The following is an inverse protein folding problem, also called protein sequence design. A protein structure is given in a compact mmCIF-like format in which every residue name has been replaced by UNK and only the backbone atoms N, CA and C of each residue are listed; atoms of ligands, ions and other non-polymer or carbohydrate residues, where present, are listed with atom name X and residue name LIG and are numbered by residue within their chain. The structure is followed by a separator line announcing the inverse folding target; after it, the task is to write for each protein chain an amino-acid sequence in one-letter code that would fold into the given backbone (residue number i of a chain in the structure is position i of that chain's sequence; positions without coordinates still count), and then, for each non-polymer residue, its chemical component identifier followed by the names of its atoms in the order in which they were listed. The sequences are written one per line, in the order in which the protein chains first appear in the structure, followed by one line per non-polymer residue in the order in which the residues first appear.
data_IF_946739656932
#
_entry.id   IF_946739656932
#
_cell.length_a   1.000
_cell.length_b   1.000
_cell.length_c   1.000
_cell.angle_alpha   90.00
_cell.angle_beta   90.00
_cell.angle_gamma   90.00
#
_symmetry.space_group_name_H-M   'P 1'
#
loop_
_entity.id
_entity.type
_entity.pdbx_description
1 polymer ?
#
# COMPACT_ATOMS: atom_id res chain seq x y z
N UNK A 1 -5.72 -39.90 -9.96
CA UNK A 1 -4.77 -40.36 -9.06
C UNK A 1 -3.46 -39.07 -8.81
N UNK A 2 -3.01 -38.88 -9.99
CA UNK A 2 -1.60 -38.14 -10.21
C UNK A 2 -1.78 -36.79 -9.71
N UNK A 3 -2.79 -36.10 -9.75
CA UNK A 3 -3.20 -34.86 -9.50
C UNK A 3 -3.54 -34.65 -8.02
N UNK A 4 -3.65 -36.08 -7.29
CA UNK A 4 -4.03 -35.92 -5.81
C UNK A 4 -2.49 -36.19 -5.17
N UNK A 5 -1.80 -36.50 -6.04
CA UNK A 5 -0.04 -36.92 -5.28
C UNK A 5 0.51 -34.98 -5.56
N UNK A 6 0.29 -34.58 -6.37
CA UNK A 6 0.58 -33.36 -6.66
C UNK A 6 0.03 -32.75 -5.43
N UNK A 7 -1.62 -32.53 -5.42
CA UNK A 7 -1.69 -31.55 -3.93
C UNK A 7 -1.40 -32.12 -2.69
N UNK A 8 -1.14 -33.30 -2.66
CA UNK A 8 -0.42 -33.82 -0.73
C UNK A 8 0.35 -33.53 -0.89
N UNK A 9 1.82 -33.21 -2.09
CA UNK A 9 3.23 -32.54 -2.06
C UNK A 9 3.07 -31.43 -2.08
N UNK A 10 2.06 -30.42 -2.69
CA UNK A 10 1.78 -28.90 -1.96
C UNK A 10 2.07 -28.71 -0.60
N UNK A 11 0.66 -30.24 0.13
CA UNK A 11 -0.19 -29.29 0.88
C UNK A 11 1.47 -29.87 2.01
N UNK A 12 1.71 -30.86 2.13
CA UNK A 12 2.85 -31.48 2.47
C UNK A 12 4.12 -30.44 3.21
N UNK A 13 4.86 -29.86 1.74
CA UNK A 13 5.37 -28.89 1.57
C UNK A 13 4.84 -27.44 2.63
N UNK A 14 3.59 -27.08 2.44
CA UNK A 14 3.31 -25.99 3.13
C UNK A 14 2.99 -26.47 4.69
N UNK A 15 2.75 -27.53 4.73
CA UNK A 15 3.13 -27.79 6.90
C UNK A 15 3.87 -27.97 7.27
N UNK A 16 5.16 -27.60 6.29
CA UNK A 16 6.49 -27.91 7.03
C UNK A 16 7.00 -26.52 6.75
N UNK A 17 6.32 -25.68 6.55
CA UNK A 17 6.69 -24.22 6.73
C UNK A 17 7.42 -23.55 5.44
N UNK A 18 7.48 -24.38 4.60
CA UNK A 18 7.79 -23.92 2.96
C UNK A 18 7.31 -22.99 2.92
N UNK A 19 8.05 -21.87 1.81
CA UNK A 19 7.06 -20.44 1.32
C UNK A 19 6.14 -20.92 0.36
N UNK A 20 5.13 -20.29 -0.07
CA UNK A 20 3.73 -21.02 -0.85
C UNK A 20 4.68 -20.74 -2.29
N UNK A 21 5.18 -20.42 -3.04
CA UNK A 21 6.08 -19.83 -4.20
C UNK A 21 6.96 -21.27 -4.38
N UNK A 22 7.64 -21.48 -3.06
CA UNK A 22 8.59 -22.56 -3.61
C UNK A 22 8.03 -24.00 -3.39
N UNK A 23 7.19 -24.08 -2.73
CA UNK A 23 5.78 -25.15 -2.56
C UNK A 23 5.58 -25.41 -4.01
N UNK A 24 5.21 -24.87 -4.44
CA UNK A 24 4.40 -24.99 -5.54
C UNK A 24 4.96 -25.38 -7.13
N UNK A 25 5.85 -24.33 -7.20
CA UNK A 25 7.32 -24.62 -8.08
C UNK A 25 8.05 -26.11 -7.71
N UNK A 26 8.37 -26.04 -7.04
CA UNK A 26 8.95 -27.69 -6.15
C UNK A 26 7.92 -29.09 -6.82
N UNK A 27 7.06 -28.83 -6.38
CA UNK A 27 6.20 -29.54 -6.55
C UNK A 27 5.27 -30.11 -7.77
N UNK A 28 5.79 -28.73 -8.48
CA UNK A 28 5.34 -28.74 -9.48
C UNK A 28 6.31 -29.43 -10.44
N UNK A 29 7.57 -29.49 -10.58
CA UNK A 29 8.84 -30.04 -10.93
C UNK A 29 8.33 -31.24 -10.91
N UNK A 30 8.82 -31.49 -9.21
CA UNK A 30 9.14 -33.23 -8.74
C UNK A 30 7.96 -33.97 -9.53
N UNK A 31 6.61 -33.34 -9.50
CA UNK A 31 5.41 -34.01 -10.37
C UNK A 31 5.93 -34.12 -12.02
N UNK A 32 6.52 -33.29 -12.57
CA UNK A 32 6.36 -33.50 -14.12
C UNK A 32 8.01 -33.99 -14.38
N UNK A 33 8.72 -34.22 -13.62
CA UNK A 33 10.22 -35.26 -13.39
C UNK A 33 9.56 -36.65 -13.41
N UNK A 34 8.48 -36.98 -12.37
CA UNK A 34 8.36 -38.12 -11.98
C UNK A 34 7.06 -38.86 -12.71
N UNK A 35 6.08 -38.08 -13.07
CA UNK A 35 4.58 -39.06 -14.07
C UNK A 35 4.93 -38.01 -15.72
N UNK A 36 5.98 -37.18 -16.00
CA UNK A 36 6.45 -36.93 -17.79
C UNK A 36 7.48 -37.67 -18.05
N UNK A 37 7.57 -37.48 -18.73
CA UNK A 37 9.02 -37.59 -20.08
C UNK A 37 9.68 -36.42 -20.52
N UNK A 38 9.54 -35.36 -19.37
CA UNK A 38 9.95 -34.21 -19.55
C UNK A 38 11.00 -33.87 -19.14
N UNK A 39 11.76 -33.14 -20.01
CA UNK A 39 13.42 -33.19 -19.27
C UNK A 39 13.32 -31.86 -18.54
N UNK A 40 14.41 -31.14 -17.77
CA UNK A 40 13.92 -30.13 -17.07
C UNK A 40 14.65 -29.40 -18.15
N UNK A 41 15.53 -29.07 -18.97
CA UNK A 41 15.31 -28.34 -20.21
C UNK A 41 13.98 -27.79 -20.50
N UNK A 42 13.34 -28.89 -21.09
CA UNK A 42 12.23 -28.66 -21.20
C UNK A 42 11.16 -27.51 -20.51
N UNK A 43 11.41 -27.97 -19.22
CA UNK A 43 10.25 -27.29 -18.33
C UNK A 43 10.64 -25.92 -17.95
N UNK A 44 12.35 -25.56 -18.13
CA UNK A 44 12.81 -24.17 -17.87
C UNK A 44 12.63 -23.54 -19.33
N UNK A 45 12.90 -24.03 -20.72
CA UNK A 45 11.87 -23.60 -21.88
C UNK A 45 10.66 -23.70 -21.53
N UNK A 46 9.49 -23.99 -21.11
CA UNK A 46 8.29 -23.75 -20.90
C UNK A 46 7.83 -22.48 -20.32
N UNK A 47 8.65 -22.05 -18.62
CA UNK A 47 8.87 -21.37 -18.03
C UNK A 47 9.14 -19.72 -18.53
N UNK A 48 10.07 -20.19 -19.38
CA UNK A 48 10.41 -18.92 -20.01
C UNK A 48 9.37 -18.22 -21.17
N UNK A 49 8.59 -19.44 -22.25
CA UNK A 49 7.81 -19.08 -22.92
C UNK A 49 6.48 -18.62 -22.28
N UNK A 50 5.71 -19.31 -20.66
CA UNK A 50 4.98 -18.52 -20.43
C UNK A 50 4.76 -17.12 -20.28
N UNK A 51 6.31 -16.34 -19.94
CA UNK A 51 6.40 -14.87 -19.63
C UNK A 51 6.73 -14.39 -20.99
N UNK A 52 6.87 -14.84 -22.00
CA UNK A 52 7.09 -14.85 -23.25
C UNK A 52 5.66 -14.27 -24.03
N UNK A 53 4.95 -15.33 -24.04
CA UNK A 53 3.55 -14.70 -24.44
C UNK A 53 2.90 -13.60 -23.78
N UNK A 54 3.09 -13.42 -22.70
CA UNK A 54 1.54 -12.66 -21.63
C UNK A 54 3.18 -11.68 -20.90
N UNK A 55 3.32 -10.64 -21.47
CA UNK A 55 3.92 -9.52 -21.59
C UNK A 55 2.90 -8.49 -20.15
N UNK A 56 1.65 -8.64 -20.27
CA UNK A 56 0.82 -8.42 -18.65
C UNK A 56 1.38 -8.76 -17.71
N UNK A 57 2.21 -10.02 -17.53
CA UNK A 57 2.28 -9.94 -16.38
C UNK A 57 3.39 -9.27 -16.37
N UNK A 58 4.26 -8.57 -16.88
CA UNK A 58 5.16 -7.43 -16.34
C UNK A 58 4.75 -6.10 -15.70
N UNK A 59 2.73 -6.14 -15.57
CA UNK A 59 3.17 -4.91 -14.72
C UNK A 59 3.13 -5.36 -13.34
N UNK A 60 3.02 -6.98 -12.84
CA UNK A 60 2.96 -7.46 -11.76
C UNK A 60 4.18 -6.61 -10.90
N UNK A 61 5.49 -6.79 -10.95
CA UNK A 61 6.57 -6.22 -10.35
C UNK A 61 6.58 -4.71 -10.21
N UNK A 62 6.00 -4.08 -11.06
CA UNK A 62 5.93 -2.50 -11.12
C UNK A 62 4.83 -2.37 -10.11
N UNK A 63 3.69 -2.83 -10.25
CA UNK A 63 2.77 -2.51 -9.16
C UNK A 63 3.23 -2.79 -8.22
N UNK A 64 3.38 -3.76 -7.54
CA UNK A 64 4.77 -4.54 -6.26
C UNK A 64 5.52 -3.08 -6.20
N UNK A 65 6.37 -2.50 -6.51
CA UNK A 65 7.26 -1.93 -6.26
C UNK A 65 6.31 -0.76 -6.02
N UNK A 66 5.79 0.15 -7.01
CA UNK A 66 4.69 1.27 -6.82
C UNK A 66 4.27 1.45 -5.36
N UNK A 67 3.49 0.08 -5.26
CA UNK A 67 2.65 0.10 -3.75
C UNK A 67 3.69 0.48 -2.38
N UNK A 68 4.85 -0.37 -2.39
CA UNK A 68 5.97 -0.38 -1.58
C UNK A 68 6.55 0.82 -1.59
N UNK A 69 6.19 1.64 -2.48
CA UNK A 69 6.96 3.31 -2.51
C UNK A 69 6.07 4.28 -1.74
N UNK A 70 4.18 4.04 -1.87
CA UNK A 70 3.26 4.47 -1.36
C UNK A 70 3.35 4.00 0.16
N UNK A 71 3.55 2.78 0.01
CA UNK A 71 3.27 2.49 1.92
C UNK A 71 4.42 3.09 2.78
N UNK A 72 5.65 3.94 2.58
CA UNK A 72 6.65 4.47 2.55
C UNK A 72 6.25 5.86 2.31
N UNK A 73 5.55 6.48 1.68
CA UNK A 73 5.48 7.43 0.90
C UNK A 73 4.92 8.39 1.70
N UNK A 74 3.96 8.25 3.04
CA UNK A 74 3.53 8.98 3.34
C UNK A 74 1.94 8.98 2.96
N UNK A 75 1.98 8.92 1.55
CA UNK A 75 0.06 8.28 0.88
C UNK A 75 -0.87 7.89 1.92
N UNK A 76 -0.59 6.71 2.66
CA UNK A 76 -1.52 6.40 3.47
C UNK A 76 -2.02 7.30 4.35
N UNK A 77 -0.65 8.21 5.01
CA UNK A 77 -1.68 9.17 6.10
C UNK A 77 -2.32 9.51 5.71
N UNK A 78 -1.82 10.16 4.55
CA UNK A 78 -2.75 11.71 4.01
C UNK A 78 -4.58 11.25 3.46
N UNK A 79 -4.39 9.64 2.78
CA UNK A 79 -5.43 9.04 2.76
C UNK A 79 -6.16 8.47 3.90
N UNK A 80 -6.13 8.24 5.14
CA UNK A 80 -6.25 8.11 6.25
C UNK A 80 -6.79 9.67 7.15
N UNK A 81 -6.18 10.29 6.76
CA UNK A 81 -6.92 12.29 6.54
C UNK A 81 -7.95 12.18 6.48
N UNK A 82 -7.90 12.25 4.83
CA UNK A 82 -8.95 12.38 4.30
C UNK A 82 -10.26 11.87 4.24
N UNK A 83 -9.64 10.28 4.43
CA UNK A 83 -11.03 9.55 5.12
C UNK A 83 -11.48 9.56 6.22
N UNK A 84 -10.85 10.15 7.09
CA UNK A 84 -11.75 10.98 8.32
C UNK A 84 -12.17 11.96 8.05
N UNK A 85 -11.64 12.62 7.64
CA UNK A 85 -12.66 14.42 7.39
C UNK A 85 -14.02 13.85 6.59
N UNK A 86 -13.72 13.27 5.76
CA UNK A 86 -14.97 12.85 4.94
C UNK A 86 -16.02 11.77 5.61
N UNK A 87 -15.94 10.86 6.60
CA UNK A 87 -16.68 10.09 6.87
C UNK A 87 -16.42 9.68 8.19
N UNK A 88 -15.48 10.24 9.03
CA UNK A 88 -15.44 10.12 10.59
C UNK A 88 -16.52 10.68 11.58
N UNK A 89 -17.61 11.53 11.07
CA UNK A 89 -18.67 11.94 11.61
C UNK A 89 -19.96 10.89 12.02
N UNK A 90 -19.37 10.14 11.49
CA UNK A 90 -21.05 8.74 11.83
C UNK A 90 -20.58 8.65 13.00
N UNK A 91 -21.20 7.48 13.42
CA UNK A 91 -21.00 6.61 14.33
C UNK A 91 -20.10 5.16 13.77
N UNK A 92 -18.95 4.91 14.71
CA UNK A 92 -18.28 4.03 14.19
C UNK A 92 -17.49 4.35 13.49
N UNK A 93 -17.11 6.08 13.42
CA UNK A 93 -16.70 6.78 12.18
C UNK A 93 -15.25 6.05 11.56
N UNK A 94 -14.40 6.24 12.40
CA UNK A 94 -13.20 5.53 12.68
C UNK A 94 -12.84 4.46 12.08
N UNK A 95 -13.67 3.70 12.06
CA UNK A 95 -13.89 2.13 11.64
C UNK A 95 -14.61 2.52 10.10
N UNK A 96 -15.02 3.20 10.22
CA UNK A 96 -15.80 3.68 8.03
C UNK A 96 -14.67 4.08 7.44
N UNK A 97 -14.20 5.43 8.26
CA UNK A 97 -12.77 6.17 7.56
C UNK A 97 -11.57 5.11 7.34
N UNK A 98 -11.33 3.80 8.01
CA UNK A 98 -10.66 2.46 7.89
C UNK A 98 -10.98 1.94 6.28
N UNK A 99 -12.27 1.56 6.16
CA UNK A 99 -12.92 1.13 5.33
C UNK A 99 -12.37 1.84 4.06
N UNK A 100 -13.06 3.37 4.06
CA UNK A 100 -12.78 4.34 3.32
C UNK A 100 -11.30 4.80 2.74
N UNK A 101 -10.72 4.64 3.23
CA UNK A 101 -9.25 4.88 3.29
C UNK A 101 -8.54 2.91 2.46
N UNK A 102 -9.10 2.18 3.04
CA UNK A 102 -8.69 0.91 2.43
C UNK A 102 -9.25 0.68 1.06
N UNK A 103 -10.64 1.52 0.48
CA UNK A 103 -10.98 1.66 -0.73
C UNK A 103 -9.72 2.56 -1.74
N UNK A 104 -9.48 3.27 -0.95
CA UNK A 104 -8.74 4.55 -2.13
C UNK A 104 -7.73 4.25 -2.13
N UNK A 105 -7.15 3.24 -0.79
CA UNK A 105 -5.05 3.02 -1.16
C UNK A 105 -5.29 1.65 -2.01
N UNK A 106 -6.29 0.72 -2.24
CA UNK A 106 -6.64 -0.54 -3.06
C UNK A 106 -6.31 0.13 -4.33
N UNK A 107 -7.20 1.01 -4.68
CA UNK A 107 -7.17 1.80 -6.02
C UNK A 107 -6.03 2.16 -6.71
N UNK A 108 -5.16 2.14 -5.12
CA UNK A 108 -3.63 2.57 -5.85
C UNK A 108 -2.52 1.46 -5.94
N UNK A 109 -2.64 0.43 -4.86
CA UNK A 109 -1.63 -0.63 -4.11
C UNK A 109 -2.05 -1.58 -5.01
N UNK A 110 -3.40 -2.44 -5.62
CA UNK A 110 -3.57 -3.22 -6.26
C UNK A 110 -3.67 -4.60 -5.47
N UNK A 111 -3.43 -4.39 -4.10
CA UNK A 111 -2.66 -5.63 -3.43
C UNK A 111 -3.26 -5.56 -1.94
N UNK A 112 -3.98 -6.56 -1.53
CA UNK A 112 -4.78 -6.74 -0.18
C UNK A 112 -4.05 -6.57 0.60
N UNK A 113 -2.49 -7.80 0.91
CA UNK A 113 -1.73 -7.44 2.32
C UNK A 113 -1.13 -6.07 2.04
N UNK A 114 -0.75 -5.49 0.69
CA UNK A 114 -0.19 -3.93 1.47
C UNK A 114 -1.42 -3.14 1.61
N UNK A 115 -2.56 -3.42 1.25
CA UNK A 115 -3.80 -2.69 1.73
C UNK A 115 -3.65 -2.52 3.11
N UNK A 116 -3.36 -3.72 3.71
CA UNK A 116 -3.82 -3.95 5.07
C UNK A 116 -2.52 -3.77 6.06
N UNK A 117 -1.02 -3.83 5.70
CA UNK A 117 -0.23 -2.82 6.15
C UNK A 117 -0.36 -1.91 6.26
N UNK A 118 -0.40 -1.50 5.37
CA UNK A 118 -0.16 0.49 4.75
C UNK A 118 -1.34 0.88 6.16
N UNK A 119 -2.34 0.52 5.84
CA UNK A 119 -3.62 1.14 6.64
C UNK A 119 -3.43 0.70 7.70
N UNK A 120 -4.06 -0.47 7.88
CA UNK A 120 -4.32 -1.10 9.07
C UNK A 120 -3.01 -1.06 10.29
N UNK A 121 -2.07 -0.78 10.29
CA UNK A 121 -0.79 -0.05 11.04
C UNK A 121 -1.08 0.94 11.66
N UNK A 122 -2.20 1.74 10.99
CA UNK A 122 -1.87 3.32 11.44
C UNK A 122 -3.51 3.13 12.06
N UNK A 123 -4.42 2.77 11.60
CA UNK A 123 -6.00 2.72 11.87
C UNK A 123 -6.44 1.85 12.98
N UNK A 124 -5.72 0.26 12.84
CA UNK A 124 -6.16 0.20 14.42
C UNK A 124 -5.46 0.53 15.53
N UNK A 125 -4.56 0.88 15.53
CA UNK A 125 -3.56 2.10 16.34
C UNK A 125 -4.34 2.96 16.93
N UNK A 126 -5.16 3.98 16.14
CA UNK A 126 -6.01 4.78 16.56
C UNK A 126 -7.23 4.36 16.89
N UNK A 127 -7.89 3.15 16.02
CA UNK A 127 -9.03 2.71 16.52
C UNK A 127 -9.29 1.91 18.41
N UNK A 128 -8.11 1.65 18.79
CA UNK A 128 -7.85 1.07 20.18
C UNK A 128 -7.13 2.30 20.79
N UNK A 129 -6.69 3.45 20.40
CA UNK A 129 -6.53 4.29 21.45
C UNK A 129 -8.46 5.07 21.67
N UNK A 130 -9.61 4.85 20.58
CA UNK A 130 -10.11 5.51 20.63
C UNK A 130 -11.53 5.09 21.86
N UNK A 131 -10.89 3.65 21.89
CA UNK A 131 -11.61 2.47 22.94
C UNK A 131 -12.50 1.51 21.96
N UNK A 132 -11.94 1.04 20.81
CA UNK A 132 -12.29 0.25 20.16
C UNK A 132 -11.43 -1.53 20.43
N UNK A 133 -12.24 -2.41 20.19
CA UNK A 133 -11.61 -3.78 21.04
C UNK A 133 -10.55 -4.05 19.75
N UNK A 134 -9.49 -4.11 19.89
CA UNK A 134 -8.15 -5.00 19.17
C UNK A 134 -9.01 -5.87 17.81
N UNK A 135 -9.68 -6.69 18.43
CA UNK A 135 -10.11 -7.94 17.14
C UNK A 135 -11.07 -7.32 16.53
N UNK A 136 -12.08 -6.40 16.93
CA UNK A 136 -12.78 -5.76 16.08
C UNK A 136 -12.31 -4.68 15.08
N UNK A 137 -10.97 -4.42 15.30
CA UNK A 137 -10.51 -2.97 14.57
C UNK A 137 -9.41 -3.63 13.66
N UNK A 138 -8.79 -5.10 13.97
CA UNK A 138 -8.36 -5.99 13.12
C UNK A 138 -9.38 -6.86 12.02
N UNK A 139 -10.59 -7.05 12.36
CA UNK A 139 -11.29 -7.81 11.57
C UNK A 139 -11.68 -7.05 10.99
N UNK A 140 -12.27 -5.25 10.84
CA UNK A 140 -12.57 -4.71 10.13
C UNK A 140 -11.42 -4.34 8.84
N UNK A 141 -10.00 -4.50 9.77
CA UNK A 141 -9.50 -3.91 8.37
C UNK A 141 -8.97 -4.98 7.50
N UNK A 142 -8.97 -6.04 8.22
CA UNK A 142 -8.48 -7.28 7.44
C UNK A 142 -9.76 -7.34 6.49
N UNK A 143 -10.72 -7.67 6.90
CA UNK A 143 -12.07 -8.00 5.63
C UNK A 143 -12.07 -6.60 4.31
N UNK A 144 -11.90 -5.32 4.71
CA UNK A 144 -11.62 -3.69 4.19
C UNK A 144 -10.33 -3.85 3.12
N UNK A 145 -9.33 -4.72 3.82
CA UNK A 145 -7.99 -5.06 3.06
C UNK A 145 -8.53 -6.14 1.81
N UNK A 146 -9.21 -6.63 1.77
CA UNK A 146 -9.48 -7.89 0.51
C UNK A 146 -10.63 -6.98 -0.95
N UNK A 147 -10.74 -6.04 -0.48
CA UNK A 147 -11.30 -4.95 -1.30
C UNK A 147 -9.89 -4.67 -2.40
N UNK A 148 -8.70 -4.74 -1.89
CA UNK A 148 -7.71 -4.47 -2.96
C UNK A 148 -7.61 -5.73 -4.07
N UNK A 149 -8.10 -6.88 -4.17
CA UNK A 149 -8.35 -7.72 -5.26
C UNK A 149 -9.66 -7.25 -6.29
N UNK A 150 -10.54 -6.44 -5.50
CA UNK A 150 -11.69 -6.38 -6.26
C UNK A 150 -11.37 -5.33 -7.11
N UNK A 151 -11.10 -3.80 -6.29
CA UNK A 151 -10.96 -2.36 -6.69
C UNK A 151 -9.92 -2.47 -7.57
N UNK A 152 -9.96 -2.10 -9.43
CA UNK A 152 -8.27 -1.72 -10.17
C UNK A 152 -7.90 -0.22 -9.45
N UNK A 153 -6.65 -0.46 -10.17
CA UNK A 153 -5.83 -2.08 -10.77
C UNK A 153 -5.74 -2.77 -9.88
N UNK A 154 -5.63 -4.00 -10.08
CA UNK A 154 -5.73 -5.37 -9.39
C UNK A 154 -4.46 -6.27 -9.98
N UNK A 155 -3.47 -6.86 -8.62
CA UNK A 155 -2.38 -7.36 -9.13
C UNK A 155 -3.36 -8.96 -9.77
N UNK A 156 -4.17 -9.61 -8.78
CA UNK A 156 -4.76 -10.47 -9.15
C UNK A 156 -5.83 -10.89 -10.24
N UNK A 157 -6.21 -9.63 -10.87
CA UNK A 157 -7.03 -9.27 -11.44
C UNK A 157 -6.26 -9.49 -13.27
N UNK A 158 -4.71 -9.13 -12.83
CA UNK A 158 -3.81 -8.72 -14.21
C UNK A 158 -3.70 -10.41 -14.27
N UNK A 159 -3.22 -11.51 -13.30
CA UNK A 159 -2.74 -12.61 -13.45
C UNK A 159 -4.17 -13.35 -13.57
N UNK A 160 -5.17 -13.24 -13.11
CA UNK A 160 -6.25 -13.87 -14.04
C UNK A 160 -7.04 -13.72 -15.54
N UNK A 161 -6.48 -12.40 -15.71
CA UNK A 161 -6.62 -11.85 -17.40
C UNK A 161 -5.96 -12.51 -18.30
N UNK A 162 -4.71 -12.38 -17.97
CA UNK A 162 -3.79 -13.54 -18.37
C UNK A 162 -3.64 -15.04 -18.32
N UNK A 163 -4.25 -15.59 -17.45
CA UNK A 163 -4.00 -17.27 -17.30
C UNK A 163 -5.79 -17.20 -18.19
N UNK A 164 -6.26 -16.55 -18.69
CA UNK A 164 -7.67 -16.88 -19.28
C UNK A 164 -7.98 -15.96 -20.74
N UNK A 165 -6.69 -15.59 -20.97
CA UNK A 165 -6.58 -14.51 -22.51
C UNK A 165 -7.47 -13.46 -22.46
N UNK A 166 -8.21 -12.65 -21.67
CA UNK A 166 -9.31 -11.86 -21.20
C UNK A 166 -8.51 -10.80 -21.27
N UNK A 167 -9.06 -9.37 -21.99
CA UNK A 167 -8.61 -7.92 -21.55
C UNK A 167 -8.14 -7.44 -20.25
N UNK A 168 -7.49 -7.46 -19.23
CA UNK A 168 -7.48 -6.68 -18.41
C UNK A 168 -7.71 -5.46 -18.40
N UNK A 169 -8.30 -4.30 -19.20
CA UNK A 169 -8.97 -3.25 -19.17
C UNK A 169 -10.14 -3.40 -19.04
N UNK A 170 -10.92 -4.79 -19.59
CA UNK A 170 -12.47 -4.66 -19.21
C UNK A 170 -12.00 -5.67 -17.87
N UNK A 171 -11.50 -6.59 -17.40
CA UNK A 171 -11.40 -7.09 -16.14
C UNK A 171 -11.71 -5.81 -15.52
N UNK A 172 -10.24 -4.78 -15.34
CA UNK A 172 -10.78 -3.51 -14.14
C UNK A 172 -11.71 -3.02 -14.28
N UNK A 173 -12.67 -2.99 -15.31
CA UNK A 173 -14.14 -2.11 -15.59
C UNK A 173 -15.10 -2.93 -14.58
N UNK A 174 -14.70 -4.36 -15.02
CA UNK A 174 -15.95 -5.39 -14.22
C UNK A 174 -15.48 -5.42 -12.98
N UNK A 175 -14.21 -5.05 -12.29
CA UNK A 175 -14.13 -4.81 -10.95
C UNK A 175 -14.89 -3.64 -10.02
N UNK A 176 -14.45 -2.52 -10.52
CA UNK A 176 -15.33 -1.04 -10.26
C UNK A 176 -16.50 -1.20 -8.95
N UNK A 177 -17.59 -1.71 -10.07
CA UNK A 177 -19.09 -2.43 -9.38
C UNK A 177 -18.61 -2.88 -8.50
N UNK A 178 -18.16 -4.23 -8.24
CA UNK A 178 -18.58 -4.98 -7.38
C UNK A 178 -17.87 -4.84 -5.84
N UNK A 179 -16.51 -3.67 -6.43
CA UNK A 179 -15.65 -3.48 -5.61
C UNK A 179 -16.46 -2.37 -4.53
N UNK A 180 -17.02 -1.27 -4.95
CA UNK A 180 -17.96 -0.13 -4.85
C UNK A 180 -18.60 -0.86 -4.07
N UNK A 181 -19.51 -1.87 -4.41
CA UNK A 181 -20.60 -2.07 -3.39
C UNK A 181 -20.27 -3.14 -2.29
N UNK A 182 -19.15 -3.96 -2.63
CA UNK A 182 -18.74 -4.50 -1.21
C UNK A 182 -18.01 -3.78 0.16
N UNK A 183 -16.99 -2.67 -0.81
CA UNK A 183 -17.26 -1.81 0.41
C UNK A 183 -18.29 -0.74 0.79
N UNK A 184 -18.80 -0.04 0.13
CA UNK A 184 -20.56 0.66 0.85
C UNK A 184 -21.58 -0.87 1.49
N UNK A 185 -21.16 -1.67 1.35
CA UNK A 185 -22.05 -2.86 2.16
C UNK A 185 -21.24 -2.88 3.92
N UNK A 186 -19.73 -2.76 3.54
CA UNK A 186 -19.12 -3.19 4.85
C UNK A 186 -19.04 -2.04 5.69
N UNK A 187 -18.79 -0.81 4.86
CA UNK A 187 -19.25 0.58 5.35
C UNK A 187 -20.56 0.80 6.42
N UNK A 188 -21.81 0.40 5.57
CA UNK A 188 -23.29 0.21 5.91
C UNK A 188 -23.31 -0.47 7.30
N UNK A 189 -22.41 -1.93 7.42
CA UNK A 189 -22.92 -2.98 8.05
C UNK A 189 -22.23 -2.63 9.39
N UNK A 190 -20.79 -1.93 9.19
CA UNK A 190 -20.01 -1.18 10.63
C UNK A 190 -21.11 -0.07 11.46
N UNK A 191 -21.66 1.00 10.23
CA UNK A 191 -22.15 1.83 10.43
C UNK A 191 -23.86 1.12 11.81
N UNK A 192 -24.39 0.43 10.99
CA UNK A 192 -25.82 -0.39 12.56
C UNK A 192 -25.11 -1.18 13.22
N UNK A 193 -23.64 -1.88 13.55
CA UNK A 193 -22.88 -2.72 14.30
C UNK A 193 -22.37 -1.34 15.17
N UNK A 194 -22.27 -0.48 15.10
CA UNK A 194 -21.53 0.58 15.27
C UNK A 194 -22.79 1.62 16.46
N UNK A 195 -23.91 1.99 16.03
CA UNK A 195 -25.13 2.59 16.39
C UNK A 195 -25.81 1.67 17.54
N UNK A 196 -25.56 -0.16 17.49
CA UNK A 196 -26.21 -1.14 17.98
C UNK A 196 -25.29 -1.42 19.20
N UNK A 197 -23.84 -0.99 19.17
CA UNK A 197 -22.54 -1.26 20.14
C UNK A 197 -22.55 0.37 20.87
N UNK A 198 -23.46 1.06 20.85
CA UNK A 198 -23.03 2.56 21.14
C UNK A 198 -21.52 2.84 20.92
N UNK A 199 -21.10 3.10 19.89
CA UNK A 199 -19.73 3.09 19.59
C UNK A 199 -19.77 4.62 19.68
N UNK A 200 -18.16 5.26 19.90
CA UNK A 200 -18.39 6.64 19.92
C UNK A 200 -18.39 7.30 18.63
N UNK A 201 -19.04 8.75 18.15
CA UNK A 201 -19.67 8.99 17.28
C UNK A 201 -18.36 10.42 17.12
N UNK A 202 -17.64 10.38 16.13
CA UNK A 202 -16.62 11.81 15.35
C UNK A 202 -17.28 13.05 15.67
N UNK A 203 -16.63 14.19 15.90
CA UNK A 203 -17.00 15.23 15.10
C UNK A 203 -16.87 15.59 13.52
N UNK A 204 -17.78 16.21 12.94
CA UNK A 204 -17.79 17.05 11.76
C UNK A 204 -16.31 17.44 11.37
N UNK A 205 -15.62 17.60 11.05
CA UNK A 205 -14.20 17.63 11.00
C UNK A 205 -14.50 19.83 10.10
N UNK A 206 -15.52 19.92 9.37
CA UNK A 206 -15.89 21.19 8.63
C UNK A 206 -15.48 20.34 6.99
N UNK A 207 -15.58 21.53 6.13
CA UNK A 207 -15.12 21.43 4.77
C UNK A 207 -14.04 21.70 4.66
N UNK A 208 -13.40 22.70 5.34
CA UNK A 208 -11.95 23.68 4.95
C UNK A 208 -11.16 22.33 5.26
N UNK A 209 -11.45 21.18 6.13
CA UNK A 209 -10.50 20.64 6.72
C UNK A 209 -10.26 19.01 5.48
N UNK A 210 -11.46 19.15 5.29
CA UNK A 210 -12.01 18.40 3.45
C UNK A 210 -11.56 18.79 2.48
N UNK A 211 -11.20 19.89 2.34
CA UNK A 211 -10.53 20.64 1.03
C UNK A 211 -9.00 20.54 1.54
N UNK A 212 -8.79 20.64 2.15
CA UNK A 212 -7.35 20.45 3.13
C UNK A 212 -6.47 19.00 2.80
N UNK A 213 -7.58 17.91 3.68
CA UNK A 213 -7.25 16.80 3.41
C UNK A 213 -7.10 16.28 1.71
N UNK A 214 -8.20 16.94 1.21
CA UNK A 214 -8.10 16.33 -0.13
C UNK A 214 -6.91 17.10 -1.33
N UNK A 215 -6.49 18.18 -0.94
CA UNK A 215 -5.62 18.52 -1.79
C UNK A 215 -4.13 17.92 -1.21
N UNK A 216 -4.35 17.80 0.27
CA UNK A 216 -2.54 16.64 0.68
C UNK A 216 -2.52 15.65 0.03
N UNK A 217 -4.09 14.67 -0.20
CA UNK A 217 -4.13 13.66 -0.88
C UNK A 217 -4.49 13.32 -2.39
N UNK A 218 -4.38 14.65 -3.28
CA UNK A 218 -4.94 14.95 -4.70
C UNK A 218 -3.65 13.95 -5.76
N UNK A 219 -2.47 14.03 -4.88
CA UNK A 219 -1.44 13.42 -5.84
C UNK A 219 -1.29 11.69 -5.86
N UNK A 220 -1.66 11.34 -4.90
CA UNK A 220 -2.11 9.68 -4.56
C UNK A 220 -3.18 9.58 -5.95
N UNK A 221 -4.44 10.36 -5.37
CA UNK A 221 -5.63 10.40 -6.11
C UNK A 221 -5.38 10.41 -7.80
N UNK A 222 -4.67 11.37 -8.20
CA UNK A 222 -4.34 11.93 -9.62
C UNK A 222 -3.68 10.39 -10.18
N UNK A 223 -2.78 9.91 -9.25
CA UNK A 223 -2.01 8.27 -10.34
C UNK A 223 -3.42 8.02 -10.64
N UNK A 224 -4.23 7.56 -9.44
CA UNK A 224 -5.46 6.25 -10.02
C UNK A 224 -6.43 7.05 -11.18
N UNK A 225 -6.61 8.32 -11.15
CA UNK A 225 -6.98 8.93 -13.07
C UNK A 225 -6.01 8.52 -14.02
N UNK A 226 -4.96 8.76 -13.04
CA UNK A 226 -3.90 8.74 -15.22
C UNK A 226 -3.97 7.48 -15.30
N UNK A 227 -4.04 6.37 -14.27
CA UNK A 227 -3.59 4.73 -14.32
C UNK A 227 -5.04 4.01 -14.87
N UNK A 228 -5.98 4.70 -15.16
CA UNK A 228 -7.47 4.04 -15.12
C UNK A 228 -7.77 5.02 -16.34
N UNK A 229 -7.76 5.77 -16.25
CA UNK A 229 -7.90 7.12 -17.63
C UNK A 229 -7.28 6.79 -18.55
N UNK A 230 -5.81 6.22 -18.72
CA UNK A 230 -4.95 5.89 -19.79
C UNK A 230 -5.79 4.44 -20.08
N UNK A 231 -5.44 3.78 -19.19
CA UNK A 231 -6.25 2.41 -19.72
C UNK A 231 -7.84 2.43 -20.39
N UNK A 232 -8.52 3.10 -20.01
CA UNK A 232 -9.59 2.40 -20.57
C UNK A 232 -10.22 4.11 -21.41
N UNK A 233 -9.10 4.92 -21.65
CA UNK A 233 -8.75 5.80 -22.84
C UNK A 233 -8.14 5.58 -24.24
N UNK A 234 -7.29 4.37 -24.05
CA UNK A 234 -6.73 3.15 -24.86
C UNK A 234 -5.41 4.19 -24.81
N UNK A 235 -4.95 4.72 -24.34
CA UNK A 235 -3.83 6.01 -24.21
C UNK A 235 -2.34 4.47 -23.87
N UNK A 236 -2.73 3.59 -22.48
CA UNK A 236 -1.94 2.66 -22.28
C UNK A 236 -2.19 1.51 -22.29
N UNK A 237 -1.50 0.57 -22.21
CA UNK A 237 -1.71 -0.74 -21.93
C UNK A 237 -1.58 -1.08 -20.39
N UNK A 238 -1.99 -1.92 -19.43
CA UNK A 238 -1.38 -2.23 -18.21
C UNK A 238 -0.33 -2.77 -17.79
N UNK A 239 0.40 -2.26 -18.92
CA UNK A 239 1.78 -2.67 -18.41
C UNK A 239 2.28 -1.16 -18.52
N UNK A 240 2.42 -0.46 -19.52
CA UNK A 240 3.08 0.87 -19.55
C UNK A 240 2.28 1.50 -18.38
N UNK A 241 0.75 1.34 -18.19
CA UNK A 241 0.53 2.16 -17.16
C UNK A 241 1.15 1.68 -15.36
N UNK A 242 1.31 0.59 -15.46
CA UNK A 242 2.29 0.31 -14.20
C UNK A 242 3.51 0.87 -14.26
N UNK A 243 3.90 0.67 -15.22
CA UNK A 243 5.38 1.50 -15.33
C UNK A 243 5.30 3.59 -15.02
N UNK A 244 4.34 3.72 -15.78
CA UNK A 244 3.92 5.38 -15.21
C UNK A 244 3.81 5.33 -13.72
N UNK A 245 3.04 4.40 -13.13
CA UNK A 245 2.51 4.35 -11.87
C UNK A 245 4.35 3.95 -11.12
N UNK A 246 5.13 3.33 -11.36
CA UNK A 246 6.15 3.28 -10.79
C UNK A 246 7.21 4.88 -11.33
N UNK A 247 7.47 5.03 -12.30
CA UNK A 247 7.95 6.15 -12.36
C UNK A 247 6.79 7.66 -12.19
N UNK A 248 5.85 7.44 -11.59
CA UNK A 248 5.63 8.98 -11.04
C UNK A 248 5.76 8.42 -9.53
N UNK A 249 6.04 7.52 -8.79
CA UNK A 249 5.96 6.95 -7.74
C UNK A 249 7.31 7.28 -7.08
N UNK A 250 7.97 7.09 -8.21
CA UNK A 250 9.33 7.04 -7.90
C UNK A 250 9.93 8.87 -8.06
N UNK A 251 9.38 9.64 -8.82
CA UNK A 251 9.48 10.88 -9.25
C UNK A 251 9.30 11.65 -7.62
N UNK A 252 8.05 11.12 -7.44
CA UNK A 252 7.06 11.11 -6.09
C UNK A 252 8.23 11.20 -4.98
N UNK A 253 8.42 10.00 -4.63
CA UNK A 253 9.50 10.01 -3.66
C UNK A 253 10.67 10.14 -3.68
N UNK A 254 10.97 10.80 -5.10
CA UNK A 254 11.92 11.52 -5.11
C UNK A 254 12.07 13.21 -4.77
N UNK A 255 11.00 13.45 -5.11
CA UNK A 255 10.74 14.63 -5.04
C UNK A 255 10.27 14.89 -3.39
N UNK A 256 10.05 13.86 -2.95
CA UNK A 256 9.79 13.89 -1.13
C UNK A 256 10.75 13.48 -0.93
N UNK A 257 11.56 13.05 -1.35
CA UNK A 257 12.84 13.13 -0.57
C UNK A 257 13.89 14.11 -0.87
N UNK A 258 13.85 14.56 -2.07
CA UNK A 258 14.65 15.77 -2.11
C UNK A 258 14.06 16.97 -1.40
N UNK A 259 12.65 17.01 -1.51
CA UNK A 259 12.03 17.77 -0.04
C UNK A 259 12.60 17.82 1.09
N UNK A 260 12.73 16.71 1.29
CA UNK A 260 12.87 15.86 2.86
C UNK A 260 14.46 16.35 2.57
N UNK A 261 15.39 16.13 2.55
CA UNK A 261 16.70 16.37 2.09
C UNK A 261 17.04 18.35 1.82
N UNK A 262 15.68 18.29 1.30
CA UNK A 262 16.12 20.21 0.78
C UNK A 262 15.19 20.75 2.38
N UNK A 263 14.67 19.82 3.32
CA UNK A 263 14.33 20.41 4.17
C UNK A 263 15.16 20.28 5.33
N UNK A 264 15.79 19.19 4.79
CA UNK A 264 16.78 18.93 6.17
C UNK A 264 18.35 19.67 5.93
N UNK A 265 18.07 19.84 5.04
CA UNK A 265 19.36 20.87 4.49
C UNK A 265 18.74 21.98 5.10
N UNK A 266 17.61 22.72 4.84
CA UNK A 266 17.15 24.07 5.34
C UNK A 266 17.30 24.18 7.00
N UNK A 267 16.87 22.71 7.60
CA UNK A 267 17.01 22.50 8.97
C UNK A 267 18.80 22.89 9.45
N UNK A 268 19.41 22.52 8.33
CA UNK A 268 20.85 22.38 9.22
C UNK A 268 21.06 23.77 8.83
N UNK A 269 20.76 24.43 7.72
CA UNK A 269 21.24 25.76 7.57
C UNK A 269 20.34 26.28 8.76
N UNK A 270 19.32 26.00 8.76
CA UNK A 270 19.03 26.69 9.81
C UNK A 270 19.85 26.82 11.56
N UNK A 271 19.98 25.67 11.48
CA UNK A 271 20.31 25.09 12.57
C UNK A 271 21.43 25.94 12.60
N UNK A 272 22.27 25.74 11.94
CA UNK A 272 23.39 26.77 11.34
C UNK A 272 23.46 27.86 11.35
N UNK A 273 22.54 28.54 11.34
CA UNK A 273 22.50 29.84 11.26
C UNK A 273 21.96 30.17 12.83
N UNK A 274 21.34 29.53 13.64
CA UNK A 274 21.37 29.22 14.71
C UNK A 274 22.55 29.76 15.46
N UNK A 275 23.15 28.82 15.28
CA UNK A 275 24.42 28.49 15.87
C UNK A 275 24.99 29.82 14.92
N UNK A 276 25.11 30.14 14.44
CA UNK A 276 25.83 31.45 13.85
C UNK A 276 25.43 32.52 15.02
N UNK A 277 24.37 32.52 15.31
CA UNK A 277 23.85 33.80 16.16
C UNK A 277 24.20 33.82 16.71
N UNK A 278 24.10 32.60 17.66
CA UNK A 278 24.36 32.71 19.28
C UNK A 278 26.03 33.22 19.39
N UNK A 279 26.76 32.81 17.90
CA UNK A 279 28.39 33.39 18.16
C UNK A 279 28.99 34.47 18.14
N UNK A 280 27.59 35.58 17.98
CA UNK A 280 28.41 36.92 17.27
C UNK A 280 28.21 37.41 18.95
N UNK A 281 28.88 38.42 19.37
CA UNK A 281 29.45 39.02 20.53
C UNK A 281 28.59 39.58 21.19
N UNK A 282 27.51 39.32 22.46
CA UNK A 282 27.38 39.84 23.52
C UNK A 282 27.89 39.00 24.68
N UNK A 283 29.10 39.33 24.91
CA UNK A 283 29.57 38.81 26.44
C UNK A 283 29.68 37.41 27.11
N UNK A 284 30.48 36.85 26.82
CA UNK A 284 30.80 35.42 27.69
C UNK A 284 29.90 34.84 28.25
N UNK A 285 29.64 33.59 26.93
CA UNK A 285 29.39 32.06 27.90
C UNK A 285 30.21 31.30 27.15
N UNK A 286 31.52 30.40 27.90
CA UNK A 286 32.11 29.63 26.94
C UNK A 286 31.20 28.66 27.70
N UNK A 287 30.75 27.86 26.14
CA UNK A 287 30.36 26.57 26.24
C UNK A 287 30.63 25.74 25.86
N UNK A 288 31.68 24.50 26.29
CA UNK A 288 32.81 23.91 25.57
C UNK A 288 31.71 22.74 25.19
N UNK A 289 30.94 22.36 24.00
CA UNK A 289 30.84 21.87 23.58
C UNK A 289 30.99 21.39 22.32
N UNK A 290 31.53 20.34 22.29
CA UNK A 290 32.35 19.59 21.05
C UNK A 290 31.42 19.59 19.76
N UNK A 291 31.81 19.93 18.37
CA UNK A 291 30.83 19.67 17.32
C UNK A 291 30.55 18.39 17.24
N UNK A 292 31.29 17.14 17.79
CA UNK A 292 30.82 15.95 18.10
C UNK A 292 29.66 15.57 18.54
N UNK A 293 29.81 16.54 19.75
CA UNK A 293 28.12 16.06 20.74
C UNK A 293 27.20 16.38 20.11
N UNK A 294 26.94 17.35 19.40
CA UNK A 294 25.96 17.79 18.72
C UNK A 294 25.71 17.21 17.79
N UNK A 295 26.02 16.90 16.76
CA UNK A 295 25.76 15.97 15.24
C UNK A 295 25.52 14.80 16.38
N UNK A 296 25.64 14.10 17.16
CA UNK A 296 25.22 13.13 17.53
C UNK A 296 23.83 13.08 18.24
N UNK A 297 23.65 14.05 18.51
CA UNK A 297 22.23 14.57 19.42
C UNK A 297 20.99 14.67 18.42
N UNK A 298 21.78 15.32 17.34
CA UNK A 298 20.89 15.44 16.02
C UNK A 298 20.48 14.03 15.19
N UNK A 299 21.26 13.02 15.48
CA UNK A 299 21.29 11.85 14.93
C UNK A 299 20.54 11.28 15.78
N UNK A 300 20.72 11.10 16.92
CA UNK A 300 19.70 10.79 17.53
C UNK A 300 18.54 11.16 18.06
N UNK A 301 18.29 11.97 17.34
CA UNK A 301 17.00 12.81 17.31
C UNK A 301 16.20 12.57 16.05
N UNK A 302 16.68 12.31 14.98
CA UNK A 302 16.70 11.86 13.87
C UNK A 302 16.06 10.23 13.98
N UNK A 303 17.49 9.17 14.97
CA UNK A 303 17.23 8.69 14.21
C UNK A 303 15.74 7.86 15.71
N UNK A 304 15.08 8.48 16.09
CA UNK A 304 13.89 8.26 17.08
C UNK A 304 13.04 8.49 16.56
N UNK A 305 13.00 9.60 15.23
CA UNK A 305 11.88 10.17 14.42
C UNK A 305 11.79 8.77 12.74
N UNK A 306 12.40 8.09 12.80
CA UNK A 306 12.42 7.14 11.85
C UNK A 306 12.13 5.79 12.49
N UNK A 307 10.55 5.33 12.60
CA UNK A 307 10.63 4.50 12.73
C UNK A 307 11.63 2.81 11.95
N UNK A 308 12.39 2.37 12.75
CA UNK A 308 12.91 1.13 11.75
C UNK A 308 11.74 0.07 11.59
N UNK A 309 12.31 -0.79 10.56
CA UNK A 309 11.01 -1.39 10.36
C UNK A 309 10.80 -2.66 11.30
#
# INVERSE_FOLDING_TARGET
MEALYLFVLVILLLLVGVPIAVSLGLSSILFLLVYSDSSLASVAQTLFSAFEGHYTLLAIPFFILASSFMSTGGVAKRIIRLSIACVGHFHGGLAIAGVFACMMFAALSGSSPATVVAIGSIVIAAMTKVGYSKDFAAGVICNAGTLGILIPPSIVMVVYAAATDVSVGRMFLAGVIPGLLAGTMLMISIYFYARYKGMPKGQWAGWTEVFSAARAASWGLFLVVIILGGIYGGYFTPTEAAXXXXXXXXXXXXXXXXXXXXXXXXXXXXXXXXXXXXFLPHGFMQIHAKPSTMLAACLSHYCSLLPMP
#
